data_IF_024315938712
#
_entry.id   IF_024315938712
#
_cell.length_a   1.000
_cell.length_b   1.000
_cell.length_c   1.000
_cell.angle_alpha   90.00
_cell.angle_beta   90.00
_cell.angle_gamma   90.00
#
_symmetry.space_group_name_H-M   'P 1'
#
loop_
_entity.id
_entity.type
_entity.pdbx_description
1 polymer ?
#
# COMPACT_ATOMS: atom_id res chain seq x y z
N UNK A 1 -6.52 22.04 -27.90
CA UNK A 1 -5.48 21.83 -27.51
C UNK A 1 -6.00 19.92 -27.70
N UNK A 2 -4.37 19.08 -28.84
CA UNK A 2 -5.11 18.04 -29.25
C UNK A 2 -5.17 16.82 -27.71
N UNK A 3 -5.98 16.15 -27.84
CA UNK A 3 -5.73 14.92 -26.75
C UNK A 3 -4.92 14.38 -26.36
N UNK A 4 -3.47 14.22 -27.19
CA UNK A 4 -2.40 13.68 -27.14
C UNK A 4 -1.44 14.70 -26.28
N UNK A 5 -1.70 15.93 -26.22
CA UNK A 5 -0.94 17.00 -25.36
C UNK A 5 -1.76 17.02 -24.40
N UNK A 6 -3.13 16.96 -24.13
CA UNK A 6 -3.51 17.11 -23.06
C UNK A 6 -3.02 15.85 -22.11
N UNK A 7 -3.11 15.11 -22.66
CA UNK A 7 -2.77 13.46 -22.08
C UNK A 7 -1.40 13.88 -21.47
N UNK A 8 -0.19 14.31 -22.10
CA UNK A 8 1.35 14.20 -21.93
C UNK A 8 1.12 15.60 -20.92
N UNK A 9 0.38 16.49 -20.79
CA UNK A 9 0.18 17.68 -20.15
C UNK A 9 0.05 17.23 -18.62
N UNK A 10 -1.03 16.52 -18.34
CA UNK A 10 -1.78 16.10 -17.13
C UNK A 10 -0.22 14.93 -16.76
N UNK A 11 -0.52 13.67 -17.56
CA UNK A 11 0.94 12.75 -17.03
C UNK A 11 1.56 13.63 -16.36
N UNK A 12 2.39 14.33 -17.16
CA UNK A 12 4.40 14.86 -16.91
C UNK A 12 3.68 15.88 -15.51
N UNK A 13 2.58 16.70 -15.70
CA UNK A 13 2.24 17.46 -14.23
C UNK A 13 2.10 16.56 -13.06
N UNK A 14 1.46 15.23 -12.94
CA UNK A 14 1.09 14.92 -11.77
C UNK A 14 2.54 13.99 -11.20
N UNK A 15 3.21 13.35 -12.23
CA UNK A 15 4.61 13.31 -11.79
C UNK A 15 5.61 14.06 -11.37
N UNK A 16 5.82 15.42 -12.07
CA UNK A 16 6.48 16.35 -11.54
C UNK A 16 5.92 17.23 -9.96
N UNK A 17 4.70 16.65 -9.77
CA UNK A 17 3.80 16.82 -8.16
C UNK A 17 4.52 16.40 -7.78
N UNK A 18 4.59 14.86 -7.80
CA UNK A 18 4.92 13.60 -6.72
C UNK A 18 6.31 13.32 -6.42
N UNK A 19 7.05 13.71 -7.25
CA UNK A 19 8.65 14.13 -7.19
C UNK A 19 8.74 15.06 -6.57
N UNK A 20 8.56 16.06 -6.71
CA UNK A 20 8.33 17.39 -5.95
C UNK A 20 8.20 16.96 -4.43
N UNK A 21 7.02 17.01 -3.97
CA UNK A 21 6.25 15.86 -3.06
C UNK A 21 7.78 15.16 -2.57
N UNK A 22 8.44 14.41 -3.16
CA UNK A 22 9.09 13.08 -2.61
C UNK A 22 10.73 13.63 -2.54
N UNK A 23 11.23 15.12 -2.79
CA UNK A 23 12.53 15.65 -2.23
C UNK A 23 12.56 16.76 -1.84
N UNK A 24 10.86 17.39 -1.34
CA UNK A 24 10.64 18.13 -0.47
C UNK A 24 10.27 17.66 0.83
N UNK A 25 9.70 16.45 0.93
CA UNK A 25 9.54 15.37 2.06
C UNK A 25 10.52 14.19 2.30
N UNK A 26 11.57 14.74 2.02
CA UNK A 26 13.10 13.75 2.12
C UNK A 26 13.60 13.27 3.56
N UNK A 27 13.15 11.74 4.08
CA UNK A 27 13.75 11.77 5.18
C UNK A 27 14.91 11.69 5.94
N UNK A 28 15.39 11.87 6.43
CA UNK A 28 16.71 12.22 7.41
C UNK A 28 17.28 10.87 7.81
N UNK A 29 16.39 10.07 8.51
CA UNK A 29 16.35 9.10 9.39
C UNK A 29 15.63 8.12 9.31
N UNK A 30 15.94 6.36 9.65
CA UNK A 30 15.35 5.37 9.52
C UNK A 30 13.94 5.38 10.23
N UNK A 31 13.81 6.25 11.30
CA UNK A 31 12.34 6.56 11.94
C UNK A 31 11.37 7.17 11.18
N UNK A 32 11.88 7.80 10.63
CA UNK A 32 11.06 9.16 9.27
C UNK A 32 10.84 8.51 8.59
N UNK A 33 11.86 7.37 7.85
CA UNK A 33 12.01 6.63 6.48
C UNK A 33 10.53 5.68 6.44
N UNK A 34 10.96 5.02 7.67
CA UNK A 34 9.35 3.63 7.81
C UNK A 34 8.10 4.06 8.75
N UNK A 35 8.26 5.32 9.45
CA UNK A 35 7.01 5.74 10.47
C UNK A 35 6.64 7.35 10.40
N UNK A 36 7.51 7.63 9.25
CA UNK A 36 7.23 9.05 9.19
C UNK A 36 6.97 9.86 11.10
N UNK A 37 8.57 9.17 11.44
CA UNK A 37 8.16 9.59 12.91
C UNK A 37 6.99 9.87 14.05
N UNK A 38 6.10 9.06 13.45
CA UNK A 38 4.66 8.51 14.66
C UNK A 38 3.95 10.38 14.26
N UNK A 39 4.50 11.05 13.40
CA UNK A 39 3.36 12.50 13.34
C UNK A 39 2.33 12.65 12.43
N UNK A 40 2.27 11.16 11.54
CA UNK A 40 1.01 11.63 10.95
C UNK A 40 -0.61 11.14 11.31
N UNK A 41 -1.57 11.93 11.56
CA UNK A 41 -2.66 12.10 11.76
C UNK A 41 -3.36 10.57 11.34
N UNK A 42 -4.10 9.68 12.25
CA UNK A 42 -4.81 8.92 11.84
C UNK A 42 -5.62 8.40 10.87
N UNK A 43 -6.13 9.91 10.41
CA UNK A 43 -6.85 10.31 9.42
C UNK A 43 -6.29 10.57 8.01
N UNK A 44 -5.07 11.22 7.92
CA UNK A 44 -4.32 10.77 6.68
C UNK A 44 -3.56 9.61 6.60
N UNK A 45 -3.12 9.06 7.55
CA UNK A 45 -2.26 7.69 7.81
C UNK A 45 -3.63 6.99 7.11
N UNK A 46 -4.95 6.73 7.41
CA UNK A 46 -5.88 5.78 6.80
C UNK A 46 -5.85 5.99 5.25
N UNK A 47 -6.08 7.54 4.83
CA UNK A 47 -5.88 7.72 3.74
C UNK A 47 -5.42 7.52 2.64
N UNK A 48 -3.69 7.24 2.95
CA UNK A 48 -2.37 6.68 2.87
C UNK A 48 -2.49 5.33 2.67
N UNK A 49 -2.69 4.87 3.72
CA UNK A 49 -3.03 3.44 3.21
C UNK A 49 -3.98 2.76 2.47
N UNK A 50 -5.14 3.40 2.20
CA UNK A 50 -6.45 3.26 1.33
C UNK A 50 -5.75 3.91 -0.12
N UNK A 51 -5.28 4.75 -0.40
CA UNK A 51 -4.62 5.04 -1.35
C UNK A 51 -3.55 4.46 -2.00
N UNK A 52 -2.49 3.98 -1.12
CA UNK A 52 -1.34 2.74 -1.72
C UNK A 52 -2.20 1.60 -1.75
N UNK A 53 -2.98 1.27 -1.29
CA UNK A 53 -4.14 -0.19 -1.64
C UNK A 53 -4.90 -0.15 -3.21
N UNK A 54 -4.89 1.47 -3.50
CA UNK A 54 -5.65 1.52 -5.08
C UNK A 54 -4.33 1.71 -5.92
N UNK A 55 -4.54 0.79 -6.74
CA UNK A 55 -3.51 -0.14 -8.05
C UNK A 55 -4.10 0.21 -9.18
N UNK A 56 -3.64 0.16 -10.36
CA UNK A 56 -4.11 0.27 -11.50
C UNK A 56 -4.70 -1.03 -12.09
N UNK A 57 -3.75 -2.26 -11.34
CA UNK A 57 -4.47 -3.56 -11.30
C UNK A 57 -5.72 -3.71 -10.76
N UNK A 58 -6.00 -3.14 -9.25
CA UNK A 58 -7.25 -3.21 -8.95
C UNK A 58 -8.27 -2.25 -9.86
N UNK A 59 -7.90 -1.20 -10.10
CA UNK A 59 -8.93 -0.45 -10.93
C UNK A 59 -10.02 -1.00 -11.95
N UNK A 60 -8.57 -1.52 -13.02
CA UNK A 60 -8.96 -2.41 -14.30
C UNK A 60 -9.68 -3.51 -14.01
N UNK A 61 -9.29 -4.23 -13.35
CA UNK A 61 -9.55 -5.80 -12.73
C UNK A 61 -11.01 -5.16 -12.06
N UNK A 62 -11.38 -4.40 -10.89
CA UNK A 62 -13.01 -4.30 -10.57
C UNK A 62 -13.72 -3.81 -11.53
N UNK A 63 -13.21 -2.93 -12.41
CA UNK A 63 -14.23 -2.80 -14.13
C UNK A 63 -14.37 -3.77 -14.81
N UNK A 64 -13.44 -4.56 -14.82
CA UNK A 64 -13.40 -6.06 -15.88
C UNK A 64 -14.09 -6.87 -15.22
N UNK A 65 -14.54 -7.15 -13.77
CA UNK A 65 -14.93 -8.50 -12.45
C UNK A 65 -16.61 -7.59 -12.67
N UNK A 66 -16.34 -6.35 -12.82
CA UNK A 66 -18.28 -6.23 -12.96
C UNK A 66 -18.56 -5.92 -14.01
N UNK A 67 -18.15 -6.02 -15.25
CA UNK A 67 -18.55 -6.00 -16.64
C UNK A 67 -18.92 -6.76 -16.78
N UNK A 68 -18.16 -7.88 -16.44
CA UNK A 68 -18.42 -9.54 -16.50
C UNK A 68 -19.40 -10.66 -15.92
N UNK A 69 -19.66 -10.59 -14.41
CA UNK A 69 -19.67 -10.35 -13.55
C UNK A 69 -21.11 -10.19 -12.80
N UNK A 70 -21.68 -8.85 -13.18
CA UNK A 70 -22.41 -7.71 -12.43
C UNK A 70 -22.44 -7.78 -10.97
N UNK A 71 -23.24 -7.89 -10.57
CA UNK A 71 -23.44 -7.34 -8.79
C UNK A 71 -22.18 -8.54 -8.06
N UNK A 72 -22.91 -9.82 -9.11
CA UNK A 72 -21.78 -10.44 -8.24
C UNK A 72 -20.19 -10.55 -8.16
N UNK A 73 -19.65 -9.28 -9.72
CA UNK A 73 -18.33 -8.50 -8.89
C UNK A 73 -18.08 -7.69 -8.23
N UNK A 74 -18.96 -7.09 -8.00
CA UNK A 74 -19.01 -6.11 -7.06
C UNK A 74 -18.82 -6.51 -5.43
N UNK A 75 -18.81 -7.79 -4.38
CA UNK A 75 -18.82 -8.31 -4.13
C UNK A 75 -17.35 -8.52 -3.32
N UNK A 76 -16.48 -9.28 -4.51
CA UNK A 76 -15.48 -8.86 -4.17
C UNK A 76 -14.78 -7.06 -3.27
N UNK A 77 -15.29 -6.48 -4.27
CA UNK A 77 -14.93 -4.87 -3.19
C UNK A 77 -14.61 -5.03 -2.03
N UNK A 78 -16.61 -5.52 -1.22
CA UNK A 78 -16.85 -5.62 -0.13
C UNK A 78 -16.01 -6.35 0.46
N UNK A 79 -15.98 -7.46 0.33
CA UNK A 79 -14.99 -8.60 0.75
C UNK A 79 -13.33 -8.53 1.29
N UNK A 80 -13.11 -7.32 -0.02
CA UNK A 80 -11.37 -6.90 0.49
C UNK A 80 -11.26 -5.79 0.94
N UNK A 81 -12.40 -4.98 0.89
CA UNK A 81 -12.03 -3.78 1.81
C UNK A 81 -12.52 -4.15 3.58
N UNK A 82 -13.90 -5.25 3.76
CA UNK A 82 -13.76 -6.40 4.53
C UNK A 82 -12.05 -6.53 5.19
N UNK A 83 -11.91 -7.23 4.45
CA UNK A 83 -10.14 -7.90 4.38
C UNK A 83 -8.87 -6.84 5.54
N UNK A 84 -9.19 -6.08 5.04
CA UNK A 84 -8.63 -4.70 5.15
C UNK A 84 -9.10 -4.31 6.44
N UNK A 85 -9.88 -4.17 6.81
CA UNK A 85 -10.43 -3.42 8.48
C UNK A 85 -9.50 -4.82 9.56
N UNK A 86 -9.96 -5.88 8.99
CA UNK A 86 -9.91 -7.11 9.65
C UNK A 86 -7.99 -7.15 10.40
N UNK A 87 -7.92 -6.66 8.95
CA UNK A 87 -6.14 -7.01 9.22
C UNK A 87 -5.64 -6.01 10.08
N UNK A 88 -6.26 -4.29 9.61
CA UNK A 88 -5.68 -3.18 10.56
C UNK A 88 -6.24 -3.58 12.25
N UNK A 89 -7.19 -4.04 12.34
CA UNK A 89 -7.78 -4.22 13.33
C UNK A 89 -7.32 -5.27 14.31
N UNK A 90 -6.90 -6.54 14.03
CA UNK A 90 -6.21 -7.94 14.02
C UNK A 90 -4.89 -8.50 14.11
N UNK A 91 -4.47 -7.31 12.94
CA UNK A 91 -2.53 -7.89 12.94
C UNK A 91 -1.88 -6.80 13.50
N UNK A 92 -2.59 -5.70 12.51
CA UNK A 92 -1.61 -4.11 12.85
C UNK A 92 -1.08 -3.84 14.15
N UNK A 93 -1.73 -4.26 15.55
CA UNK A 93 -1.47 -4.04 16.93
C UNK A 93 -0.74 -4.82 17.32
N UNK A 94 -0.36 -5.63 17.00
CA UNK A 94 0.53 -7.07 17.15
C UNK A 94 1.96 -6.83 16.56
N UNK A 95 1.53 -6.24 15.27
CA UNK A 95 3.02 -5.95 14.51
C UNK A 95 3.57 -4.48 14.93
N UNK A 96 3.05 -3.67 15.48
CA UNK A 96 3.19 -2.70 16.09
C UNK A 96 4.08 -2.84 17.75
N UNK A 97 3.10 -3.49 18.68
CA UNK A 97 3.69 -4.02 19.68
C UNK A 97 4.91 -4.64 19.41
N UNK A 98 4.88 -5.39 18.52
CA UNK A 98 6.64 -6.17 18.04
C UNK A 98 7.85 -5.13 17.88
N UNK A 99 7.41 -4.18 17.62
CA UNK A 99 8.82 -3.03 17.21
C UNK A 99 9.32 -3.26 16.25
N UNK A 100 9.14 -4.11 15.09
CA UNK A 100 9.65 -4.40 13.72
C UNK A 100 9.24 -3.85 12.62
N UNK A 101 10.36 -3.25 11.63
CA UNK A 101 9.45 -2.06 10.43
C UNK A 101 8.89 -3.14 9.34
N UNK A 102 9.21 -4.47 9.14
CA UNK A 102 9.27 -5.13 8.14
C UNK A 102 8.43 -6.25 8.21
N UNK A 103 7.47 -7.42 7.51
CA UNK A 103 6.44 -8.50 8.02
C UNK A 103 7.93 -9.62 7.46
N UNK A 104 8.85 -9.70 6.76
CA UNK A 104 10.05 -10.16 6.63
C UNK A 104 10.80 -10.25 7.38
N UNK A 105 11.14 -9.59 8.67
CA UNK A 105 11.62 -9.57 9.72
C UNK A 105 11.27 -10.13 11.23
N UNK A 106 9.41 -9.86 10.98
CA UNK A 106 8.67 -10.43 12.15
C UNK A 106 8.73 -11.91 12.07
N UNK A 107 8.48 -12.42 10.71
CA UNK A 107 8.53 -13.94 10.33
C UNK A 107 9.73 -14.47 10.78
N UNK A 108 10.85 -14.01 10.33
CA UNK A 108 12.19 -14.25 10.78
C UNK A 108 12.59 -14.41 12.55
N UNK A 109 12.20 -13.31 13.11
CA UNK A 109 12.40 -13.47 14.19
C UNK A 109 11.30 -14.24 15.28
N UNK A 110 9.75 -14.67 14.86
CA UNK A 110 9.11 -15.09 15.77
C UNK A 110 9.09 -16.61 15.65
N UNK A 111 10.08 -17.11 14.79
CA UNK A 111 10.42 -17.76 13.82
C UNK A 111 11.70 -18.65 14.47
N UNK A 112 12.86 -17.72 14.80
CA UNK A 112 14.14 -17.71 14.93
C UNK A 112 14.84 -18.55 13.83
N UNK A 113 14.18 -17.96 12.41
CA UNK A 113 14.87 -18.46 11.24
C UNK A 113 15.01 -17.82 9.82
N UNK A 114 16.16 -18.47 9.46
CA UNK A 114 16.61 -17.07 8.51
C UNK A 114 16.05 -17.63 7.35
N UNK A 115 15.65 -18.89 6.97
CA UNK A 115 15.35 -19.42 5.78
C UNK A 115 13.67 -19.00 5.92
N UNK A 116 13.13 -18.82 6.84
CA UNK A 116 11.45 -18.22 7.04
C UNK A 116 11.79 -16.93 6.80
N UNK A 117 12.57 -15.77 7.33
CA UNK A 117 12.86 -14.44 6.68
C UNK A 117 12.96 -14.33 5.17
N UNK A 118 13.45 -15.81 4.67
CA UNK A 118 14.40 -15.36 3.24
C UNK A 118 12.54 -15.73 2.28
N UNK A 119 12.30 -16.74 2.94
CA UNK A 119 10.99 -17.05 2.30
C UNK A 119 9.70 -16.02 2.39
N UNK A 120 9.87 -15.17 3.30
CA UNK A 120 8.77 -14.05 3.48
C UNK A 120 9.15 -13.05 2.47
N UNK A 121 10.21 -12.57 2.19
CA UNK A 121 11.14 -11.83 1.72
C UNK A 121 10.74 -11.99 -0.21
N UNK A 122 10.80 -13.71 -0.82
CA UNK A 122 10.56 -14.13 -1.76
C UNK A 122 8.75 -13.95 -2.26
N UNK A 123 7.79 -13.94 -1.33
CA UNK A 123 6.38 -13.88 -1.22
C UNK A 123 6.10 -12.38 -1.49
N UNK A 124 6.79 -11.45 -0.83
CA UNK A 124 6.64 -10.12 -0.53
C UNK A 124 6.89 -9.58 -2.26
N UNK A 125 7.84 -9.95 -2.90
CA UNK A 125 8.77 -9.55 -4.28
C UNK A 125 7.57 -10.58 -5.53
N UNK A 126 6.85 -11.81 -5.03
CA UNK A 126 6.15 -12.24 -5.91
C UNK A 126 4.89 -12.10 -5.77
N UNK A 127 4.41 -11.61 -4.50
CA UNK A 127 2.34 -11.46 -4.93
C UNK A 127 2.01 -9.86 -4.85
#
# INVERSE_FOLDING_TARGET
MDLQTITYLVVGATFALYLGIAFWARAGSTSEFYVAGGGVHPVMNGMATAADWMSAASFISMAGLISNMGYGGAVFLMGWTGGYVLLAMLLAPYLRKFGKFTASEFIGDRFYSQTARLVAVACLIIA
#
